data_IF_906632696329
#
_entry.id   IF_906632696329
#
_cell.length_a   1.000
_cell.length_b   1.000
_cell.length_c   1.000
_cell.angle_alpha   90.00
_cell.angle_beta   90.00
_cell.angle_gamma   90.00
#
_symmetry.space_group_name_H-M   'P 1'
#
loop_
_entity.id
_entity.type
_entity.pdbx_description
1 polymer ?
#
# COMPACT_ATOMS: atom_id res chain seq x y z
N UNK A 1 5.38 -0.72 4.29
CA UNK A 1 4.96 -1.43 5.02
C UNK A 1 3.01 -1.28 4.72
N UNK A 2 2.42 -2.14 4.73
CA UNK A 2 1.02 -2.58 4.80
C UNK A 2 0.47 -3.41 5.22
N UNK A 3 -0.85 -3.64 5.50
CA UNK A 3 -1.40 -4.77 6.33
C UNK A 3 -3.09 -4.58 5.87
N UNK A 4 -3.88 -5.56 5.66
CA UNK A 4 -5.15 -5.74 5.03
C UNK A 4 -6.03 -7.02 5.67
N UNK A 5 -7.49 -6.81 5.15
CA UNK A 5 -7.77 -8.56 4.92
C UNK A 5 -7.96 -8.51 3.52
N UNK A 6 -7.86 -9.74 3.01
CA UNK A 6 -8.36 -10.33 1.65
C UNK A 6 -9.92 -10.73 1.80
N UNK A 7 -10.83 -9.91 1.15
CA UNK A 7 -12.33 -9.88 1.36
C UNK A 7 -12.73 -11.36 0.46
N UNK A 8 -11.97 -12.43 -0.10
CA UNK A 8 -12.18 -13.09 -0.21
C UNK A 8 -12.38 -14.51 0.47
N UNK A 9 -11.82 -14.64 1.22
CA UNK A 9 -11.18 -15.96 1.81
C UNK A 9 -11.38 -15.27 2.92
N UNK A 10 -10.99 -13.81 3.52
CA UNK A 10 -11.16 -13.50 4.91
C UNK A 10 -9.51 -13.57 5.86
N UNK A 11 -8.39 -13.61 4.91
CA UNK A 11 -7.34 -14.10 5.73
C UNK A 11 -6.64 -12.35 6.09
N UNK A 12 -6.32 -12.21 7.00
CA UNK A 12 -5.42 -10.89 7.27
C UNK A 12 -3.92 -11.28 7.02
N UNK A 13 -3.50 -10.48 5.57
CA UNK A 13 -2.41 -10.60 4.92
C UNK A 13 -1.04 -9.00 5.38
N UNK A 14 -0.12 -9.58 5.94
CA UNK A 14 0.94 -8.10 5.72
C UNK A 14 2.01 -8.46 4.72
N UNK A 15 2.32 -6.77 4.14
CA UNK A 15 2.61 -6.64 3.13
C UNK A 15 4.18 -5.46 3.64
N UNK A 16 5.32 -6.31 3.21
CA UNK A 16 6.45 -5.36 3.50
C UNK A 16 7.71 -5.13 2.39
N UNK A 17 7.81 -4.20 2.43
CA UNK A 17 9.06 -3.54 0.96
C UNK A 17 10.68 -4.32 1.94
N UNK A 18 11.53 -4.36 1.45
CA UNK A 18 12.77 -4.94 1.86
C UNK A 18 13.70 -3.23 1.83
N UNK A 19 14.73 -3.02 2.56
CA UNK A 19 15.03 -2.07 1.91
C UNK A 19 16.02 -1.76 0.40
N UNK A 20 15.62 -3.11 0.16
CA UNK A 20 15.59 -3.12 -2.14
C UNK A 20 13.89 -2.73 -2.11
N UNK A 21 13.57 -1.50 -2.58
CA UNK A 21 12.52 -1.11 -3.47
C UNK A 21 11.98 -2.05 -4.35
N UNK A 22 12.19 -3.22 -4.69
CA UNK A 22 11.75 -4.25 -5.65
C UNK A 22 11.49 -5.41 -5.01
N UNK A 23 11.99 -5.64 -4.09
CA UNK A 23 11.86 -6.77 -3.20
C UNK A 23 11.07 -6.55 -1.85
N UNK A 24 9.44 -7.42 -2.35
CA UNK A 24 8.29 -6.94 -1.17
C UNK A 24 8.18 -8.75 -1.19
N UNK A 25 7.29 -9.13 0.14
CA UNK A 25 7.21 -9.57 0.83
C UNK A 25 5.78 -9.32 1.47
N UNK A 26 4.68 -10.24 1.28
CA UNK A 26 3.81 -10.91 1.63
C UNK A 26 3.81 -12.04 2.91
N UNK A 27 2.98 -12.07 3.71
CA UNK A 27 2.46 -13.04 4.56
C UNK A 27 0.92 -12.86 5.12
N UNK A 28 0.38 -14.06 4.92
CA UNK A 28 -0.51 -14.42 5.58
C UNK A 28 -0.35 -14.65 7.15
N UNK A 29 -1.20 -14.14 7.72
CA UNK A 29 -1.20 -14.76 9.43
C UNK A 29 -1.98 -16.07 9.40
N UNK A 30 -2.64 -16.86 8.62
CA UNK A 30 -3.22 -18.19 8.34
C UNK A 30 -2.01 -19.34 8.56
N UNK A 31 -1.40 -18.52 7.62
CA UNK A 31 0.26 -19.41 6.79
C UNK A 31 1.30 -19.00 7.72
N UNK A 32 1.36 -18.34 7.99
CA UNK A 32 2.89 -18.32 8.84
C UNK A 32 3.72 -17.51 7.58
N UNK A 33 4.05 -17.71 6.49
CA UNK A 33 5.13 -18.49 5.74
C UNK A 33 5.18 -16.73 4.70
N UNK A 34 6.55 -16.14 4.85
CA UNK A 34 6.75 -15.07 3.69
C UNK A 34 6.63 -15.58 2.28
N UNK A 35 6.26 -15.03 1.40
CA UNK A 35 7.04 -15.21 0.42
C UNK A 35 7.22 -13.96 -0.99
N UNK A 36 7.75 -14.21 -1.96
CA UNK A 36 8.02 -12.80 -2.43
C UNK A 36 7.01 -12.33 -3.57
N UNK A 37 6.68 -11.29 -3.46
CA UNK A 37 5.61 -10.79 -4.40
C UNK A 37 6.31 -10.38 -5.59
N UNK A 38 6.16 -10.54 -7.19
CA UNK A 38 6.44 -9.38 -8.64
C UNK A 38 6.54 -8.47 -7.88
N UNK A 39 7.42 -7.20 -8.63
CA UNK A 39 7.73 -6.13 -8.36
C UNK A 39 6.71 -5.35 -8.64
N UNK A 40 6.42 -4.18 -8.21
CA UNK A 40 5.51 -3.29 -8.88
C UNK A 40 5.81 -2.35 -10.01
N UNK A 41 4.90 -1.87 -10.81
CA UNK A 41 5.40 -1.01 -12.33
C UNK A 41 6.46 0.09 -11.77
N UNK A 42 6.02 0.72 -10.22
CA UNK A 42 7.31 1.36 -9.97
C UNK A 42 7.74 1.56 -8.51
N UNK A 43 8.79 2.33 -8.11
CA UNK A 43 9.34 2.58 -7.07
C UNK A 43 8.56 3.57 -6.11
N UNK A 44 7.74 2.97 -4.96
CA UNK A 44 7.70 3.30 -3.57
C UNK A 44 8.95 3.65 -2.69
N UNK A 45 8.53 4.84 -1.77
CA UNK A 45 9.74 4.80 -0.67
C UNK A 45 9.48 3.75 0.22
N UNK A 46 10.30 3.33 1.27
CA UNK A 46 9.77 2.51 2.53
C UNK A 46 8.65 3.15 3.31
N UNK A 47 9.42 4.52 3.28
CA UNK A 47 8.74 5.24 4.44
C UNK A 47 7.16 5.91 4.20
N UNK A 48 6.67 5.43 2.73
CA UNK A 48 4.99 5.84 2.50
C UNK A 48 3.87 5.31 3.17
N UNK A 49 3.74 5.66 4.11
CA UNK A 49 2.27 5.29 4.75
C UNK A 49 0.83 4.40 3.97
N UNK A 50 0.08 3.37 4.12
CA UNK A 50 -0.33 2.59 3.90
C UNK A 50 -1.94 2.71 4.13
N UNK A 51 -2.98 2.66 3.40
CA UNK A 51 -4.41 2.34 3.53
C UNK A 51 -4.87 1.16 3.30
N UNK A 52 -5.56 0.15 3.85
CA UNK A 52 -6.44 -0.95 3.32
C UNK A 52 -7.76 -0.39 3.00
N UNK A 53 -8.57 -0.74 1.91
CA UNK A 53 -9.95 -0.22 1.24
C UNK A 53 -10.11 -1.60 0.51
N UNK A 54 -11.17 -2.08 1.10
CA UNK A 54 -11.93 -3.20 -0.36
C UNK A 54 -10.72 -3.86 -0.59
N UNK A 55 -10.20 -4.90 0.36
CA UNK A 55 -9.58 -6.04 0.36
C UNK A 55 -8.07 -5.41 -0.63
N UNK A 56 -8.01 -3.92 -1.20
CA UNK A 56 -6.18 -3.76 -1.35
C UNK A 56 -5.44 -2.68 -0.55
N UNK A 57 -4.52 -3.03 -0.59
CA UNK A 57 -3.30 -1.84 -0.02
C UNK A 57 -2.78 -0.86 -0.92
N UNK A 58 -3.25 0.47 -0.82
CA UNK A 58 -2.73 1.53 -1.31
C UNK A 58 -1.71 2.48 -0.70
N UNK A 59 -0.38 2.85 -1.19
CA UNK A 59 0.40 3.54 -0.91
C UNK A 59 0.51 5.12 -1.98
N UNK A 60 0.34 5.83 -0.73
CA UNK A 60 0.85 7.23 -1.72
C UNK A 60 1.98 7.77 -1.62
N UNK A 61 2.72 8.11 -2.93
CA UNK A 61 4.30 8.48 -2.89
C UNK A 61 3.80 9.99 -3.18
N UNK A 62 4.24 10.58 -2.32
CA UNK A 62 4.23 12.24 -2.47
C UNK A 62 5.49 12.42 -3.25
N UNK A 63 6.22 12.24 -3.97
CA UNK A 63 7.31 12.99 -4.96
C UNK A 63 7.50 14.55 -5.15
N UNK A 64 8.08 15.44 -5.42
CA UNK A 64 8.03 16.62 -5.82
C UNK A 64 7.85 17.28 -7.12
N UNK A 65 7.59 15.82 -8.13
CA UNK A 65 7.22 16.49 -9.52
C UNK A 65 5.95 15.52 -10.15
N UNK A 66 5.21 14.56 -9.17
CA UNK A 66 4.40 13.71 -9.50
C UNK A 66 3.63 12.77 -8.45
N UNK A 67 2.57 12.85 -8.09
CA UNK A 67 2.10 11.68 -6.84
C UNK A 67 1.65 11.18 -7.71
N UNK A 68 2.08 9.57 -6.56
CA UNK A 68 1.25 8.47 -7.84
C UNK A 68 0.93 7.98 -6.07
N UNK A 69 -0.64 6.87 -6.75
CA UNK A 69 -0.91 5.75 -5.58
C UNK A 69 -0.43 4.45 -6.50
N UNK A 70 0.23 3.47 -5.70
CA UNK A 70 0.51 2.04 -6.02
C UNK A 70 -0.70 1.35 -4.75
N UNK A 71 -1.81 0.37 -5.63
CA UNK A 71 -2.54 -0.62 -5.14
C UNK A 71 -1.93 -2.48 -5.25
N UNK A 72 -2.12 -2.74 -4.62
CA UNK A 72 -1.98 -4.39 -4.52
C UNK A 72 -3.07 -4.69 -3.88
N UNK A 73 -4.21 -5.55 -5.09
CA UNK A 73 -5.13 -6.35 -4.63
C UNK A 73 -4.78 -7.57 -3.81
N UNK A 74 -5.07 -7.62 -2.37
CA UNK A 74 -4.63 -9.07 -1.64
C UNK A 74 -5.55 -10.08 -2.15
N UNK A 75 -6.17 -10.50 -2.89
CA UNK A 75 -7.06 -11.74 -3.53
C UNK A 75 -5.72 -12.04 -4.21
N UNK A 76 -5.66 -11.56 -5.57
CA UNK A 76 -5.02 -11.81 -6.66
C UNK A 76 -3.01 -11.63 -6.24
N UNK A 77 -2.58 -11.10 -5.43
CA UNK A 77 -1.27 -10.17 -4.91
C UNK A 77 -0.62 -9.81 -6.23
N UNK A 78 -1.73 -9.06 -6.82
CA UNK A 78 -1.04 -8.22 -8.24
C UNK A 78 -0.93 -6.31 -7.71
N UNK A 79 0.17 -5.90 -8.44
CA UNK A 79 0.23 -4.58 -7.87
C UNK A 79 -0.30 -4.09 -9.34
N UNK A 80 -0.98 -2.39 -8.93
CA UNK A 80 -1.59 -1.42 -9.94
C UNK A 80 -1.47 -0.56 -9.66
N UNK A 81 -1.23 0.07 -10.77
CA UNK A 81 -1.05 1.89 -10.57
C UNK A 81 -2.31 2.71 -10.75
N UNK A 82 -3.22 3.42 -9.98
CA UNK A 82 -4.36 4.40 -9.77
C UNK A 82 -3.83 5.73 -10.27
N UNK A 83 -4.41 6.07 -11.33
CA UNK A 83 -4.77 7.18 -11.65
C UNK A 83 -5.64 8.38 -10.77
N UNK A 84 -4.55 9.19 -10.24
CA UNK A 84 -5.47 10.12 -9.74
C UNK A 84 -5.84 11.59 -10.20
N UNK A 85 -6.89 12.52 -10.40
CA UNK A 85 -6.94 13.62 -10.71
C UNK A 85 -5.71 14.56 -10.09
N UNK A 86 -5.03 15.39 -10.68
CA UNK A 86 -3.85 16.10 -10.12
C UNK A 86 -4.89 17.13 -8.70
N UNK A 87 -5.92 17.37 -9.08
CA UNK A 87 -6.49 18.12 -8.22
C UNK A 87 -7.06 17.62 -6.95
N UNK A 88 -6.87 16.03 -6.88
CA UNK A 88 -7.90 15.02 -5.95
C UNK A 88 -6.81 15.26 -4.80
N UNK A 89 -5.06 15.10 -5.50
CA UNK A 89 -4.21 14.62 -4.74
C UNK A 89 -3.48 16.04 -3.53
N UNK A 90 -4.19 17.02 -3.98
CA UNK A 90 -3.92 18.19 -2.69
C UNK A 90 -4.32 17.55 -1.17
N UNK A 91 -5.96 17.53 -1.76
CA UNK A 91 -6.95 17.14 -0.22
C UNK A 91 -6.93 15.68 0.11
N UNK A 92 -6.39 14.42 -0.72
CA UNK A 92 -5.98 13.02 -0.34
C UNK A 92 -4.87 13.44 0.36
N UNK A 93 -4.03 14.23 0.43
CA UNK A 93 -2.83 14.39 1.20
C UNK A 93 -3.31 14.65 2.37
N UNK A 94 -4.02 16.20 2.43
CA UNK A 94 -4.38 17.07 3.45
C UNK A 94 -5.43 15.47 4.24
N UNK A 95 -6.23 15.23 3.47
CA UNK A 95 -7.26 14.15 4.29
C UNK A 95 -6.45 12.78 5.11
N UNK A 96 -5.31 12.37 4.12
CA UNK A 96 -4.88 11.31 4.53
C UNK A 96 -3.60 11.96 6.25
N UNK A 97 -3.12 13.38 5.82
CA UNK A 97 -2.41 13.79 7.16
C UNK A 97 -3.12 14.04 7.99
N UNK A 98 -4.61 14.12 8.06
CA UNK A 98 -5.51 14.40 8.88
C UNK A 98 -6.16 13.41 9.55
N UNK A 99 -6.28 11.76 9.11
CA UNK A 99 -6.79 10.54 9.56
C UNK A 99 -5.16 9.89 10.28
N UNK A 100 -3.97 10.35 10.02
CA UNK A 100 -2.85 9.52 10.21
C UNK A 100 -1.75 10.84 11.11
N UNK A 101 -2.12 11.95 11.02
CA UNK A 101 -1.73 12.83 12.23
C UNK A 101 -2.29 12.89 13.47
N UNK A 102 -3.75 12.43 14.04
CA UNK A 102 -4.18 12.20 15.19
C UNK A 102 -3.14 11.80 15.87
N UNK A 103 -2.32 12.09 17.30
CA UNK A 103 -1.90 11.35 17.93
C UNK A 103 -3.17 10.40 18.95
N UNK A 104 -2.86 9.22 18.58
CA UNK A 104 -3.82 7.95 19.72
C UNK A 104 -2.98 8.63 20.96
N UNK A 105 -3.70 9.73 21.65
CA UNK A 105 -3.42 10.57 23.08
C UNK A 105 -1.80 10.48 23.35
#
# INVERSE_FOLDING_TARGET
MGFGKDEVNGSYKVVTMLFDPNRWLIVSIRGGNWRNLSPPPYKIEPTCKSVCVNGSIYWLNVCHRYNKILALDLHTEEFRDVSVPSSWISNIVTLISQIFCLPLL
#
